data_IF_238934526110
#
_entry.id   IF_238934526110
#
_cell.length_a   1.000
_cell.length_b   1.000
_cell.length_c   1.000
_cell.angle_alpha   90.00
_cell.angle_beta   90.00
_cell.angle_gamma   90.00
#
_symmetry.space_group_name_H-M   'P 1'
#
loop_
_entity.id
_entity.type
_entity.pdbx_description
1 polymer ?
#
# COMPACT_ATOMS: atom_id res chain seq x y z
N UNK A 1 26.52 -15.14 -19.09
CA UNK A 1 26.22 -14.19 -18.13
C UNK A 1 26.33 -12.75 -18.41
N UNK A 2 26.88 -12.30 -19.90
CA UNK A 2 26.89 -10.27 -20.06
C UNK A 2 25.61 -10.15 -20.90
N UNK A 3 24.92 -11.10 -21.96
CA UNK A 3 24.09 -10.52 -22.66
C UNK A 3 22.50 -10.21 -22.28
N UNK A 4 22.37 -11.30 -21.08
CA UNK A 4 20.76 -10.92 -20.54
C UNK A 4 20.90 -10.35 -19.77
N UNK A 5 21.98 -9.58 -18.52
CA UNK A 5 22.41 -8.60 -17.82
C UNK A 5 22.16 -7.37 -18.50
N UNK A 6 22.86 -6.89 -20.13
CA UNK A 6 22.55 -5.68 -20.39
C UNK A 6 21.45 -5.73 -20.90
N UNK A 7 20.58 -7.15 -21.78
CA UNK A 7 19.24 -6.80 -21.72
C UNK A 7 18.30 -6.41 -21.03
N UNK A 8 18.37 -6.73 -19.63
CA UNK A 8 17.88 -6.06 -18.17
C UNK A 8 17.69 -4.97 -18.15
N UNK A 9 19.29 -4.28 -17.93
CA UNK A 9 19.44 -2.69 -18.18
C UNK A 9 18.40 -1.91 -19.03
N UNK A 10 18.58 -2.05 -20.14
CA UNK A 10 17.86 -1.32 -21.39
C UNK A 10 16.77 -1.95 -21.08
N UNK A 11 15.83 -2.48 -20.92
CA UNK A 11 14.39 -2.96 -20.87
C UNK A 11 13.71 -1.55 -19.38
N UNK A 12 14.69 -1.59 -18.54
CA UNK A 12 14.71 -0.41 -17.09
C UNK A 12 14.98 0.74 -17.55
N UNK A 13 15.95 1.06 -18.45
CA UNK A 13 16.11 2.09 -18.72
C UNK A 13 15.12 2.68 -19.84
N UNK A 14 14.51 1.64 -20.63
CA UNK A 14 12.78 2.28 -21.30
C UNK A 14 12.03 2.20 -20.45
N UNK A 15 11.52 1.85 -19.73
CA UNK A 15 10.32 1.85 -18.42
C UNK A 15 10.59 2.56 -17.95
N UNK A 16 11.66 3.22 -17.40
CA UNK A 16 12.11 4.16 -16.32
C UNK A 16 11.99 5.83 -17.35
N UNK A 17 12.47 6.00 -18.29
CA UNK A 17 12.39 6.76 -19.62
C UNK A 17 10.72 6.89 -19.93
N UNK A 18 9.84 5.88 -20.09
CA UNK A 18 8.39 6.28 -20.75
C UNK A 18 7.59 6.73 -18.80
N UNK A 19 7.65 5.72 -17.59
CA UNK A 19 7.51 6.45 -16.66
C UNK A 19 7.95 8.12 -16.37
N UNK A 20 8.85 8.81 -16.35
CA UNK A 20 9.14 9.88 -16.26
C UNK A 20 8.73 10.94 -17.12
N UNK A 21 8.01 10.49 -18.74
CA UNK A 21 7.63 10.63 -19.89
C UNK A 21 5.95 11.35 -19.50
N UNK A 22 5.42 10.13 -18.45
CA UNK A 22 4.05 10.53 -18.17
C UNK A 22 3.87 11.50 -16.42
N UNK A 23 5.06 12.13 -16.22
CA UNK A 23 5.32 13.32 -14.96
C UNK A 23 5.13 14.60 -15.04
N UNK A 24 4.84 15.00 -16.22
CA UNK A 24 4.67 16.43 -16.75
C UNK A 24 3.63 17.23 -17.51
N UNK A 25 2.79 17.11 -16.76
CA UNK A 25 1.45 18.40 -17.49
C UNK A 25 1.61 19.63 -16.62
N UNK A 26 2.94 20.12 -16.92
CA UNK A 26 1.99 21.53 -16.92
C UNK A 26 0.69 21.97 -17.50
N UNK A 27 0.17 22.36 -16.21
CA UNK A 27 -1.51 23.00 -16.43
C UNK A 27 -1.20 24.48 -16.43
N UNK A 28 -1.96 25.16 -18.01
CA UNK A 28 -1.58 26.58 -17.72
C UNK A 28 -2.93 26.98 -18.29
N UNK A 29 -3.62 27.41 -17.16
CA UNK A 29 -4.72 28.43 -17.65
C UNK A 29 -4.63 29.71 -17.23
N UNK A 30 -5.70 30.58 -17.25
CA UNK A 30 -7.03 30.68 -17.47
C UNK A 30 -7.98 30.76 -18.67
N UNK A 31 -9.14 30.90 -19.33
CA UNK A 31 -10.43 31.22 -19.40
C UNK A 31 -11.38 31.23 -19.02
N UNK A 32 -11.81 31.82 -18.11
CA UNK A 32 -13.56 32.03 -17.42
C UNK A 32 -14.54 31.71 -18.59
N UNK A 33 -15.53 30.78 -18.60
CA UNK A 33 -17.15 31.96 -18.46
C UNK A 33 -18.18 30.80 -18.51
N UNK A 34 -18.68 30.50 -17.30
CA UNK A 34 -19.82 30.11 -17.34
C UNK A 34 -20.50 29.16 -16.09
N UNK A 35 -20.92 29.75 -14.73
CA UNK A 35 -21.77 29.17 -13.95
C UNK A 35 -23.03 29.83 -13.93
N UNK A 36 -24.13 29.10 -13.52
CA UNK A 36 -24.25 28.29 -12.47
C UNK A 36 -25.80 27.24 -12.88
N UNK A 37 -25.95 26.31 -11.93
CA UNK A 37 -25.84 25.89 -10.57
C UNK A 37 -26.15 24.42 -10.52
N UNK A 38 -25.93 23.91 -9.46
CA UNK A 38 -27.03 22.96 -8.13
C UNK A 38 -26.21 21.47 -8.37
N UNK A 39 -25.55 20.79 -7.39
CA UNK A 39 -25.65 20.22 -6.46
C UNK A 39 -24.31 19.81 -5.50
N UNK A 40 -23.87 20.45 -4.22
CA UNK A 40 -23.26 20.04 -3.50
C UNK A 40 -23.42 18.73 -3.00
N UNK A 41 -23.14 17.83 -3.91
CA UNK A 41 -22.20 16.77 -3.23
C UNK A 41 -21.26 16.51 -2.79
N UNK A 42 -20.60 16.85 -1.55
CA UNK A 42 -19.05 17.13 -1.22
C UNK A 42 -18.93 15.39 -0.90
N UNK A 43 -18.00 15.34 -2.15
CA UNK A 43 -16.96 13.76 -2.38
C UNK A 43 -16.01 14.59 -1.69
N UNK A 44 -16.05 14.53 -0.12
CA UNK A 44 -14.75 14.47 0.64
C UNK A 44 -14.42 13.62 0.07
N UNK A 45 -13.27 13.69 -0.98
CA UNK A 45 -11.79 12.83 -0.98
C UNK A 45 -10.99 13.19 0.69
N UNK A 46 -11.78 12.44 1.17
CA UNK A 46 -10.83 12.31 3.07
C UNK A 46 -9.11 11.19 2.26
N UNK A 47 -8.82 12.11 1.61
CA UNK A 47 -7.00 12.27 1.62
C UNK A 47 -6.75 12.46 3.35
N UNK A 48 -7.03 11.42 4.20
CA UNK A 48 -6.59 11.92 5.80
C UNK A 48 -5.74 11.30 5.52
N UNK A 49 -4.25 11.87 5.57
CA UNK A 49 -3.08 11.53 5.53
C UNK A 49 -2.79 11.71 7.14
N UNK A 50 -2.90 10.51 7.73
CA UNK A 50 -2.80 10.48 9.26
C UNK A 50 -1.42 10.64 9.95
N UNK A 51 -0.47 11.18 9.21
CA UNK A 51 0.70 11.39 9.84
C UNK A 51 1.87 10.47 9.54
N UNK A 52 1.75 9.31 8.92
CA UNK A 52 1.92 8.00 9.72
C UNK A 52 2.51 7.42 8.50
N UNK A 53 4.26 7.25 8.93
CA UNK A 53 5.32 6.97 8.04
C UNK A 53 4.83 5.54 7.12
N UNK A 54 5.46 5.49 6.06
CA UNK A 54 5.32 3.97 4.99
C UNK A 54 6.72 3.34 5.99
N UNK A 55 6.49 1.88 5.89
CA UNK A 55 7.78 1.27 6.24
C UNK A 55 8.02 0.22 5.04
N UNK A 56 8.89 -0.04 5.13
CA UNK A 56 9.63 -1.05 4.24
C UNK A 56 10.35 -2.22 5.06
N UNK A 57 10.11 -3.36 4.03
CA UNK A 57 10.90 -4.74 4.72
C UNK A 57 11.39 -5.41 3.20
N UNK A 58 12.54 -5.08 3.42
CA UNK A 58 13.49 -6.05 2.13
C UNK A 58 14.30 -7.01 2.27
N UNK A 59 13.42 -7.70 3.31
CA UNK A 59 13.90 -9.24 4.12
C UNK A 59 13.35 -10.22 2.82
N UNK A 60 14.18 -11.32 2.46
CA UNK A 60 14.25 -12.06 1.61
C UNK A 60 14.21 -11.43 -0.22
N UNK A 61 13.77 -12.58 -0.90
CA UNK A 61 13.88 -12.23 -2.57
C UNK A 61 12.50 -11.26 -2.50
N UNK A 62 11.43 -10.77 -1.91
CA UNK A 62 10.22 -10.45 -1.78
C UNK A 62 10.20 -9.00 -1.12
N UNK A 63 10.41 -7.79 -1.54
CA UNK A 63 10.25 -6.75 -0.76
C UNK A 63 8.88 -5.87 -0.13
N UNK A 64 8.50 -5.75 0.69
CA UNK A 64 7.46 -5.21 1.22
C UNK A 64 7.30 -3.91 1.53
N UNK A 65 6.42 -2.96 1.09
CA UNK A 65 6.07 -1.47 1.25
C UNK A 65 4.74 -1.64 1.83
N UNK A 66 4.64 -1.00 3.42
CA UNK A 66 3.21 -0.60 3.89
C UNK A 66 3.00 0.57 4.40
N UNK A 67 2.15 1.47 3.94
CA UNK A 67 1.44 2.97 4.07
C UNK A 67 0.01 2.95 4.86
N UNK A 68 -0.01 3.46 6.13
CA UNK A 68 -1.52 3.71 6.60
C UNK A 68 -2.19 4.47 5.79
N UNK A 69 -3.31 3.76 5.81
CA UNK A 69 -3.92 4.98 4.81
C UNK A 69 -5.10 6.03 5.85
N UNK A 70 -5.86 4.86 6.38
CA UNK A 70 -6.92 5.63 7.69
C UNK A 70 -6.75 4.51 8.85
N UNK A 71 -6.44 5.46 9.95
CA UNK A 71 -5.99 4.85 11.45
C UNK A 71 -6.88 5.72 12.99
N UNK A 72 -7.79 6.37 11.69
CA UNK A 72 -7.66 7.88 13.09
C UNK A 72 -9.64 7.53 13.90
N UNK A 73 -9.14 7.58 14.68
CA UNK A 73 -10.19 7.63 15.89
C UNK A 73 -11.71 7.71 15.70
N UNK A 74 -11.84 8.29 14.16
CA UNK A 74 -13.87 7.95 13.63
C UNK A 74 -13.52 7.53 12.71
N UNK A 75 -12.76 6.64 12.58
CA UNK A 75 -12.70 5.63 11.76
C UNK A 75 -13.82 4.53 11.34
N UNK A 76 -14.62 4.12 11.03
CA UNK A 76 -15.32 2.65 11.34
C UNK A 76 -14.28 1.44 10.50
N UNK A 77 -13.45 1.71 9.62
CA UNK A 77 -12.28 0.72 8.82
C UNK A 77 -11.25 1.21 9.15
N UNK A 78 -10.01 0.52 8.80
CA UNK A 78 -8.82 1.17 9.28
C UNK A 78 -8.11 0.24 7.96
N UNK A 79 -7.45 1.12 7.19
CA UNK A 79 -6.84 0.87 5.95
C UNK A 79 -5.42 0.73 5.90
N UNK A 80 -4.91 0.15 5.02
CA UNK A 80 -3.19 0.17 4.75
C UNK A 80 -3.11 -0.40 2.90
N UNK A 81 -2.14 0.66 2.42
CA UNK A 81 -1.90 0.18 1.06
C UNK A 81 -0.11 -0.29 1.22
N UNK A 82 -0.75 -1.75 0.26
CA UNK A 82 0.70 -2.80 1.29
C UNK A 82 1.26 -2.85 -0.95
N UNK A 83 2.36 -2.82 -1.40
CA UNK A 83 3.64 -3.37 -2.40
C UNK A 83 4.23 -4.25 -1.69
N UNK A 84 4.08 -5.48 -2.80
CA UNK A 84 4.84 -6.55 -2.77
C UNK A 84 5.67 -6.01 -4.24
N UNK A 85 7.32 -6.75 -4.14
CA UNK A 85 7.58 -6.83 -5.22
C UNK A 85 8.52 -7.74 -5.14
N UNK A 86 9.09 -8.47 -6.70
CA UNK A 86 10.16 -9.85 -6.72
C UNK A 86 10.29 -10.06 -8.18
N UNK A 87 11.49 -9.84 -8.13
CA UNK A 87 12.26 -10.48 -9.85
C UNK A 87 12.74 -11.57 -10.15
N UNK A 88 12.39 -13.10 -8.96
CA UNK A 88 12.67 -14.01 -8.89
C UNK A 88 11.63 -15.63 -8.50
N UNK A 89 10.67 -14.80 -7.79
CA UNK A 89 9.64 -15.66 -6.97
C UNK A 89 8.14 -15.20 -7.29
N UNK A 90 7.43 -15.95 -7.76
CA UNK A 90 5.95 -15.66 -7.06
C UNK A 90 5.13 -15.61 -6.31
N UNK A 91 4.11 -14.51 -5.63
CA UNK A 91 3.76 -14.42 -4.54
C UNK A 91 2.11 -14.43 -4.54
N UNK A 92 2.31 -16.24 -4.16
CA UNK A 92 1.15 -16.68 -3.84
C UNK A 92 0.06 -15.93 -3.09
N UNK A 93 0.63 -15.67 -1.73
CA UNK A 93 -0.09 -15.66 -0.22
C UNK A 93 -1.11 -14.86 -0.66
N UNK A 94 -2.67 -15.11 0.48
CA UNK A 94 -3.63 -14.62 0.54
C UNK A 94 -3.17 -13.61 1.64
N UNK A 95 -3.29 -12.00 1.61
CA UNK A 95 -2.58 -11.29 2.64
C UNK A 95 -4.34 -11.03 3.42
N UNK A 96 -5.11 -11.68 3.45
CA UNK A 96 -5.98 -11.48 4.24
C UNK A 96 -6.11 -12.63 4.92
N UNK A 97 -5.25 -13.71 5.08
CA UNK A 97 -4.61 -15.10 5.98
C UNK A 97 -3.71 -14.79 6.62
N UNK A 98 -2.64 -14.21 6.07
CA UNK A 98 -1.62 -14.20 6.46
C UNK A 98 -0.99 -13.29 7.42
N UNK A 99 -2.00 -12.20 7.54
CA UNK A 99 -2.02 -10.51 8.18
C UNK A 99 -2.47 -10.72 9.25
N UNK A 100 -1.82 -10.43 10.19
CA UNK A 100 -2.97 -9.32 11.48
C UNK A 100 -2.53 -8.21 11.89
N UNK A 101 -3.54 -7.38 12.45
CA UNK A 101 -3.11 -6.07 13.60
C UNK A 101 -2.89 -6.41 14.86
N UNK A 102 -2.03 -6.09 15.66
CA UNK A 102 -2.23 -6.38 16.95
C UNK A 102 -2.04 -4.54 17.55
N UNK A 103 -2.50 -5.02 19.17
CA UNK A 103 -2.65 -3.94 19.60
C UNK A 103 -1.60 -3.72 20.93
N UNK A 104 -1.24 -2.26 21.58
CA UNK A 104 -0.94 -2.24 22.91
C UNK A 104 -1.21 -3.12 23.75
N UNK A 105 -1.93 -3.54 23.81
CA UNK A 105 -2.59 -4.77 24.63
C UNK A 105 -1.94 -6.41 24.25
N UNK A 106 -1.93 -6.67 22.92
CA UNK A 106 -1.23 -7.48 22.64
C UNK A 106 -2.35 -8.47 21.78
N UNK A 107 -3.67 -7.96 21.41
CA UNK A 107 -5.08 -8.20 21.10
C UNK A 107 -4.67 -8.24 19.33
N UNK A 108 -5.13 -9.65 18.71
CA UNK A 108 -5.07 -9.69 17.33
C UNK A 108 -6.30 -9.27 16.65
N UNK A 109 -6.15 -8.86 15.45
CA UNK A 109 -7.43 -8.52 14.73
C UNK A 109 -6.99 -9.16 13.27
N UNK A 110 -8.13 -9.66 12.65
CA UNK A 110 -7.78 -10.50 11.12
C UNK A 110 -8.97 -9.49 10.30
N UNK A 111 -7.82 -9.14 9.01
CA UNK A 111 -8.19 -8.03 8.12
C UNK A 111 -9.63 -8.46 7.83
N UNK A 112 -10.44 -7.61 7.26
CA UNK A 112 -11.63 -7.98 6.70
C UNK A 112 -11.72 -7.96 5.32
N UNK A 113 -11.14 -7.40 4.64
CA UNK A 113 -10.58 -7.66 2.59
C UNK A 113 -9.12 -7.58 2.73
N UNK A 114 -8.97 -8.01 0.80
CA UNK A 114 -7.84 -7.27 0.29
C UNK A 114 -8.69 -6.32 -1.04
N UNK A 115 -8.44 -5.72 -1.24
CA UNK A 115 -8.49 -4.75 -2.48
C UNK A 115 -7.34 -4.36 -3.35
N UNK A 116 -6.99 -5.29 -4.02
CA UNK A 116 -5.80 -5.50 -5.10
C UNK A 116 -5.49 -6.80 -6.38
N UNK A 117 -4.59 -6.71 -6.09
CA UNK A 117 -3.88 -7.52 -7.06
C UNK A 117 -4.72 -9.26 -6.51
N UNK A 118 -4.98 -9.94 -7.05
CA UNK A 118 -5.21 -11.32 -6.50
C UNK A 118 -3.94 -12.05 -6.55
N UNK A 119 -3.81 -13.29 -5.75
CA UNK A 119 -2.92 -13.95 -5.58
C UNK A 119 -2.14 -14.73 -6.87
N UNK A 120 -0.79 -14.59 -6.73
CA UNK A 120 0.43 -15.04 -7.85
C UNK A 120 0.57 -13.68 -8.76
N UNK A 121 1.47 -13.83 -9.94
CA UNK A 121 2.85 -13.09 -10.30
C UNK A 121 3.96 -12.49 -9.58
N UNK A 122 4.64 -11.45 -10.34
CA UNK A 122 5.84 -10.88 -9.22
C UNK A 122 5.74 -9.78 -9.12
N UNK A 123 4.35 -9.17 -9.04
CA UNK A 123 4.19 -7.78 -8.54
C UNK A 123 2.99 -7.43 -8.19
N UNK A 124 2.97 -7.18 -6.77
CA UNK A 124 1.26 -7.54 -6.30
C UNK A 124 1.39 -5.96 -5.65
N UNK A 125 -0.18 -5.29 -5.69
CA UNK A 125 -0.41 -4.20 -4.73
C UNK A 125 -2.19 -3.90 -4.57
N UNK A 126 -2.42 -3.06 -3.58
CA UNK A 126 -3.90 -3.04 -2.98
C UNK A 126 -4.11 -2.88 -1.84
N UNK A 127 -4.91 -2.48 -1.10
CA UNK A 127 -5.60 -2.29 0.22
C UNK A 127 -5.88 -3.24 0.98
N UNK A 128 -4.88 -3.37 1.95
CA UNK A 128 -5.52 -5.01 3.05
C UNK A 128 -6.37 -3.51 4.20
N UNK A 129 -7.70 -3.76 4.46
CA UNK A 129 -8.69 -3.60 5.35
C UNK A 129 -8.79 -4.13 6.70
N UNK A 130 -8.94 -3.76 7.84
CA UNK A 130 -9.64 -3.83 9.21
C UNK A 130 -11.13 -3.09 9.68
N UNK A 131 -11.62 -3.89 10.83
CA UNK A 131 -12.63 -3.43 11.63
C UNK A 131 -11.64 -2.10 12.75
N UNK A 132 -12.02 -0.90 12.49
CA UNK A 132 -11.45 -0.09 13.52
C UNK A 132 -10.99 -0.56 14.69
N UNK A 133 -10.24 -0.36 15.55
CA UNK A 133 -10.07 -1.01 17.09
C UNK A 133 -10.41 0.11 17.70
N UNK A 134 -11.57 0.05 18.84
CA UNK A 134 -12.12 0.65 19.54
C UNK A 134 -11.68 0.12 21.27
N UNK A 135 -11.42 1.06 22.29
CA UNK A 135 -10.76 2.21 21.89
C UNK A 135 -9.63 2.19 20.93
N UNK A 136 -9.05 3.52 20.15
CA UNK A 136 -7.86 3.46 19.33
C UNK A 136 -6.57 2.89 20.04
N UNK A 137 -5.81 2.06 20.29
CA UNK A 137 -4.68 2.09 20.74
C UNK A 137 -3.35 3.18 20.73
N UNK A 138 -2.71 3.33 21.68
CA UNK A 138 -1.65 4.32 21.56
C UNK A 138 -0.14 3.77 20.16
N UNK A 139 -0.57 2.27 20.39
CA UNK A 139 0.71 1.78 18.95
C UNK A 139 0.13 0.93 18.05
N UNK A 140 0.05 0.55 17.07
CA UNK A 140 0.02 -0.74 16.17
C UNK A 140 1.18 -1.50 15.82
N UNK A 141 1.15 -2.80 15.60
CA UNK A 141 1.60 -3.52 14.86
C UNK A 141 1.01 -4.31 13.94
N UNK A 142 1.55 -4.44 12.83
CA UNK A 142 1.06 -5.15 11.20
C UNK A 142 2.44 -6.33 11.10
N UNK A 143 1.70 -7.30 11.46
CA UNK A 143 2.48 -8.74 11.25
C UNK A 143 1.92 -9.28 9.63
N UNK A 144 3.13 -9.61 9.04
CA UNK A 144 2.25 -9.57 7.46
C UNK A 144 3.48 -11.57 7.51
N UNK A 145 3.02 -12.48 7.41
CA UNK A 145 3.91 -14.13 7.57
C UNK A 145 3.38 -14.81 6.68
N UNK A 146 4.86 -15.58 5.96
CA UNK A 146 5.61 -16.23 4.97
C UNK A 146 5.46 -16.03 3.73
N UNK A 147 5.71 -14.73 3.86
CA UNK A 147 5.63 -14.04 2.38
C UNK A 147 7.56 -13.99 2.21
N UNK A 148 7.40 -14.32 0.58
CA UNK A 148 8.63 -14.43 0.31
C UNK A 148 9.52 -15.47 1.31
N UNK A 149 9.46 -16.88 1.35
CA UNK A 149 9.86 -17.07 2.23
C UNK A 149 10.63 -16.74 3.66
N UNK A 150 9.90 -15.38 4.60
CA UNK A 150 10.06 -14.83 5.04
C UNK A 150 9.13 -15.45 6.59
N UNK A 151 9.43 -15.95 7.54
CA UNK A 151 8.40 -16.19 8.58
C UNK A 151 7.35 -15.38 9.05
N UNK A 152 8.38 -14.19 9.38
CA UNK A 152 7.06 -13.07 9.55
C UNK A 152 7.89 -11.71 9.42
N UNK A 153 7.22 -10.35 8.88
CA UNK A 153 7.58 -9.22 8.76
C UNK A 153 6.44 -8.45 9.79
N UNK A 154 7.37 -7.47 10.51
CA UNK A 154 6.76 -7.20 11.60
C UNK A 154 6.41 -5.07 10.81
N UNK A 155 5.28 -4.44 11.16
CA UNK A 155 5.57 -2.92 11.07
C UNK A 155 4.68 -2.37 11.62
N UNK A 156 5.41 -1.40 12.57
CA UNK A 156 4.93 -0.89 14.02
C UNK A 156 5.16 0.64 13.85
N UNK A 157 4.30 1.08 14.48
CA UNK A 157 3.70 3.06 14.09
C UNK A 157 3.05 3.25 15.66
N UNK A 158 3.72 4.09 16.20
CA UNK A 158 2.71 4.81 16.94
C UNK A 158 1.62 6.00 16.42
N UNK A 159 0.76 5.99 17.14
CA UNK A 159 -0.66 6.75 16.75
C UNK A 159 -1.03 7.50 17.90
#
# INVERSE_FOLDING_TARGET
MKKTTVIFIVILIVILVIVLKNSLTVNIGPKDIGTPAGTNGSFQNTNSNNGLETKESNDGPVSVTVTPLDVGDNASLWSFDIALNTHSEEIGEDLTVVSVLIDDGGKTYRPISWEGSAPGGHHRSGVLKFSAISPRPNTLELKINNVGGISERSFKWEL
#
